data_IF_306019924807
#
_entry.id   IF_306019924807
#
_cell.length_a   1.000
_cell.length_b   1.000
_cell.length_c   1.000
_cell.angle_alpha   90.00
_cell.angle_beta   90.00
_cell.angle_gamma   90.00
#
_symmetry.space_group_name_H-M   'P 1'
#
loop_
_entity.id
_entity.type
_entity.pdbx_description
1 polymer ?
#
# COMPACT_ATOMS: atom_id res chain seq x y z
N UNK A 1 -34.23 26.59 -49.56
CA UNK A 1 -32.81 27.07 -48.34
C UNK A 1 -31.62 26.49 -48.35
N UNK A 2 -30.75 26.01 -49.65
CA UNK A 2 -29.50 26.97 -48.92
C UNK A 2 -28.95 25.90 -47.82
N UNK A 3 -27.75 25.10 -48.20
CA UNK A 3 -26.81 24.61 -49.33
C UNK A 3 -25.77 23.67 -48.18
N UNK A 4 -25.53 22.83 -49.56
CA UNK A 4 -24.48 21.53 -48.70
C UNK A 4 -22.92 22.26 -48.83
N UNK A 5 -22.50 21.38 -47.69
CA UNK A 5 -21.22 21.90 -46.99
C UNK A 5 -20.43 20.68 -46.91
N UNK A 6 -19.86 20.30 -47.84
CA UNK A 6 -18.32 19.67 -47.91
C UNK A 6 -17.46 19.80 -47.20
N UNK A 7 -16.32 19.47 -46.44
CA UNK A 7 -15.33 19.93 -46.10
C UNK A 7 -14.02 18.81 -46.37
N UNK A 8 -13.66 19.17 -47.50
CA UNK A 8 -12.57 18.69 -48.16
C UNK A 8 -11.06 18.54 -47.18
N UNK A 9 -10.29 17.65 -46.76
CA UNK A 9 -8.71 17.76 -46.53
C UNK A 9 -8.44 18.96 -47.25
N UNK A 10 -6.95 19.15 -46.63
CA UNK A 10 -5.57 19.01 -47.06
C UNK A 10 -4.41 18.44 -45.89
N UNK A 11 -3.74 17.85 -46.73
CA UNK A 11 -2.43 17.59 -46.55
C UNK A 11 -1.26 17.61 -45.96
N UNK A 12 -0.17 17.70 -45.27
CA UNK A 12 0.84 18.01 -45.71
C UNK A 12 2.06 17.36 -44.48
N UNK A 13 2.59 17.00 -45.45
CA UNK A 13 4.08 16.53 -44.90
C UNK A 13 4.92 16.83 -43.92
N UNK A 14 5.12 16.33 -43.09
CA UNK A 14 6.56 16.71 -42.18
C UNK A 14 7.58 15.48 -42.02
N UNK A 15 8.91 15.52 -42.76
CA UNK A 15 9.90 14.99 -43.27
C UNK A 15 11.08 14.63 -42.01
N UNK A 16 11.21 13.84 -41.99
CA UNK A 16 12.58 13.42 -41.18
C UNK A 16 13.35 14.32 -40.21
N UNK A 17 13.50 13.29 -39.09
CA UNK A 17 14.37 13.41 -38.28
C UNK A 17 14.80 12.19 -37.55
N UNK A 18 15.50 11.39 -38.13
CA UNK A 18 16.43 10.06 -37.79
C UNK A 18 17.76 10.56 -37.27
N UNK A 19 17.92 11.04 -36.28
CA UNK A 19 19.32 10.87 -35.11
C UNK A 19 19.84 10.06 -34.50
N UNK A 20 21.28 8.76 -34.73
CA UNK A 20 21.09 8.19 -34.19
C UNK A 20 21.64 8.32 -32.95
N UNK A 21 21.27 7.01 -32.44
CA UNK A 21 22.00 6.82 -30.75
C UNK A 21 23.56 6.75 -30.97
N UNK A 22 24.35 7.40 -30.26
CA UNK A 22 25.51 7.10 -30.30
C UNK A 22 25.67 5.72 -29.39
N UNK A 23 26.78 4.95 -30.09
CA UNK A 23 27.34 4.06 -29.53
C UNK A 23 28.84 4.43 -29.17
N UNK A 24 29.13 4.52 -28.15
CA UNK A 24 30.35 4.30 -27.95
C UNK A 24 30.44 3.94 -26.46
N UNK A 25 31.44 3.49 -25.57
CA UNK A 25 32.54 2.71 -25.66
C UNK A 25 32.54 2.10 -24.43
N UNK A 26 32.97 0.55 -24.50
CA UNK A 26 33.30 -0.46 -23.71
C UNK A 26 34.84 0.89 -22.68
N UNK A 27 34.04 0.95 -20.92
CA UNK A 27 34.58 1.06 -20.26
C UNK A 27 35.58 0.59 -20.11
N UNK A 28 37.31 0.34 -20.03
CA UNK A 28 37.98 -0.87 -19.49
C UNK A 28 38.29 -1.20 -18.36
N UNK A 29 38.33 -2.11 -18.33
CA UNK A 29 39.78 -2.81 -17.18
C UNK A 29 39.28 -2.48 -15.88
N UNK A 30 38.60 -3.11 -14.85
CA UNK A 30 38.61 -3.68 -13.31
C UNK A 30 40.30 -3.69 -13.37
N UNK A 31 41.17 -2.56 -13.09
CA UNK A 31 42.40 -2.96 -12.72
C UNK A 31 42.56 -4.59 -11.92
N UNK A 32 43.32 -5.42 -12.56
CA UNK A 32 43.59 -6.49 -11.47
C UNK A 32 44.93 -6.23 -11.04
N UNK A 33 44.65 -6.02 -9.06
CA UNK A 33 46.36 -6.45 -8.90
C UNK A 33 47.13 -7.43 -9.11
N UNK A 34 48.43 -6.92 -9.55
CA UNK A 34 49.33 -7.66 -10.01
C UNK A 34 49.92 -8.74 -9.15
N UNK A 35 49.75 -10.15 -9.26
CA UNK A 35 50.33 -10.91 -8.60
C UNK A 35 51.11 -10.65 -7.92
N UNK A 36 51.29 -11.05 -6.74
CA UNK A 36 52.49 -11.19 -5.80
C UNK A 36 52.68 -12.46 -5.56
N UNK A 37 53.90 -12.99 -6.29
CA UNK A 37 54.27 -14.40 -5.78
C UNK A 37 54.86 -14.95 -4.48
N UNK A 38 54.22 -15.69 -4.01
CA UNK A 38 54.25 -16.15 -2.93
C UNK A 38 53.41 -16.76 -1.41
N UNK A 39 52.07 -17.11 -1.83
CA UNK A 39 51.49 -17.61 -0.60
C UNK A 39 50.51 -19.18 -0.88
N UNK A 40 51.05 -20.12 -0.09
CA UNK A 40 51.16 -21.35 -0.15
C UNK A 40 49.38 -21.60 0.29
N UNK A 41 49.17 -22.44 -0.22
CA UNK A 41 47.51 -22.81 -0.42
C UNK A 41 47.56 -23.41 0.86
N UNK A 42 46.66 -23.29 2.00
CA UNK A 42 46.21 -24.07 3.10
C UNK A 42 44.55 -24.72 3.03
N UNK A 43 44.46 -25.67 2.46
CA UNK A 43 43.33 -26.42 2.00
C UNK A 43 42.62 -26.89 3.73
N UNK A 44 42.67 -25.99 4.30
CA UNK A 44 40.99 -25.79 5.88
C UNK A 44 40.67 -24.60 5.76
N UNK A 45 39.07 -24.67 4.71
CA UNK A 45 38.14 -24.25 5.35
C UNK A 45 37.76 -22.67 5.75
N UNK A 46 38.40 -21.88 4.67
CA UNK A 46 38.03 -20.75 4.83
C UNK A 46 36.72 -20.35 4.05
N UNK A 47 35.44 -20.70 4.77
CA UNK A 47 34.61 -20.44 3.41
C UNK A 47 34.68 -18.99 3.73
N UNK A 48 34.65 -18.02 2.37
CA UNK A 48 34.79 -16.13 2.22
C UNK A 48 33.34 -16.57 2.46
N UNK A 49 32.55 -16.22 3.40
CA UNK A 49 31.15 -15.49 3.57
C UNK A 49 31.27 -14.18 3.73
N UNK A 50 31.43 -13.46 2.10
CA UNK A 50 31.24 -12.26 2.22
C UNK A 50 29.67 -12.19 2.62
N UNK A 51 29.67 -11.24 3.36
CA UNK A 51 28.87 -10.68 4.47
C UNK A 51 28.44 -9.72 3.51
N UNK A 52 27.74 -9.46 2.25
CA UNK A 52 27.64 -9.05 1.59
C UNK A 52 25.74 -8.04 2.75
N UNK A 53 26.30 -7.59 4.27
CA UNK A 53 25.46 -7.20 5.17
C UNK A 53 25.65 -5.53 5.07
N UNK A 54 25.09 -5.13 3.84
CA UNK A 54 24.40 -3.64 4.38
C UNK A 54 22.85 -3.66 4.56
N UNK A 55 22.59 -3.35 5.46
CA UNK A 55 21.30 -3.45 6.52
C UNK A 55 20.90 -2.08 6.08
N UNK A 56 20.54 -1.69 4.95
CA UNK A 56 19.63 -0.44 4.72
C UNK A 56 18.91 0.08 5.94
N UNK A 57 19.33 1.03 6.52
CA UNK A 57 18.71 1.78 7.51
C UNK A 57 17.08 2.16 7.34
N UNK A 58 16.48 1.76 6.03
CA UNK A 58 15.62 2.14 5.67
C UNK A 58 14.44 1.08 7.07
N UNK A 59 13.77 1.81 7.25
CA UNK A 59 12.68 0.92 8.16
C UNK A 59 11.88 0.60 7.29
N UNK A 60 11.49 -1.14 7.60
CA UNK A 60 10.84 -2.04 6.75
C UNK A 60 9.03 -1.19 6.13
N UNK A 61 9.19 -1.04 5.30
CA UNK A 61 7.53 -0.34 4.83
C UNK A 61 6.41 -0.32 5.84
N UNK A 62 6.29 -1.81 6.15
CA UNK A 62 5.19 -2.41 6.85
C UNK A 62 5.40 -1.61 8.43
N UNK A 63 6.62 -1.05 9.48
CA UNK A 63 6.84 -0.29 10.68
C UNK A 63 6.29 0.77 10.32
N UNK A 64 6.65 1.63 9.33
CA UNK A 64 6.51 3.10 8.89
C UNK A 64 4.86 2.98 8.95
N UNK A 65 4.32 2.13 8.75
CA UNK A 65 2.64 1.62 8.23
C UNK A 65 2.19 1.43 9.52
N UNK A 66 2.56 0.68 9.87
CA UNK A 66 2.25 0.58 11.50
C UNK A 66 2.16 1.57 12.59
N UNK A 67 3.26 2.27 12.24
CA UNK A 67 2.98 3.73 13.32
C UNK A 67 2.63 4.68 12.97
N UNK A 68 2.13 4.70 11.07
CA UNK A 68 1.14 5.77 10.85
C UNK A 68 -0.14 5.95 10.95
N UNK A 69 -0.58 4.35 10.72
CA UNK A 69 -2.12 4.15 10.87
C UNK A 69 -2.43 3.33 12.79
N UNK A 70 -3.30 5.23 12.89
CA UNK A 70 -3.45 4.74 14.22
C UNK A 70 -5.57 4.31 14.19
N UNK A 71 -5.63 3.40 15.39
CA UNK A 71 -6.96 2.80 15.50
C UNK A 71 -7.77 4.05 16.82
N UNK A 72 -9.16 4.62 16.02
CA UNK A 72 -9.39 5.37 16.80
C UNK A 72 -11.25 5.35 17.12
N UNK A 73 -11.77 5.67 18.21
CA UNK A 73 -13.23 5.58 17.92
C UNK A 73 -14.06 6.95 17.56
N UNK A 74 -14.83 7.09 16.25
CA UNK A 74 -15.74 7.95 15.95
C UNK A 74 -16.12 9.00 17.34
N UNK A 75 -16.48 8.70 18.40
CA UNK A 75 -17.16 9.52 19.30
C UNK A 75 -16.11 10.11 20.17
N UNK A 76 -14.55 9.81 20.02
CA UNK A 76 -13.59 10.27 20.96
C UNK A 76 -13.65 11.66 19.71
N UNK A 77 -13.08 12.40 21.09
CA UNK A 77 -12.90 14.23 20.03
C UNK A 77 -11.92 14.04 19.33
N UNK A 78 -11.75 14.75 18.15
CA UNK A 78 -10.69 14.99 17.11
C UNK A 78 -9.60 15.25 18.16
N UNK A 79 -8.25 14.65 17.78
CA UNK A 79 -6.78 15.22 17.92
C UNK A 79 -6.17 15.57 16.66
N UNK A 80 -5.09 16.95 17.52
CA UNK A 80 -4.48 17.04 16.35
C UNK A 80 -3.31 16.35 15.74
N UNK A 81 -3.19 15.23 16.31
CA UNK A 81 -2.17 13.38 16.13
C UNK A 81 -3.56 13.11 15.43
N UNK A 82 -4.30 13.06 14.80
CA UNK A 82 -5.36 11.78 13.91
C UNK A 82 -4.97 12.07 12.74
N UNK A 83 -4.70 13.03 11.98
CA UNK A 83 -4.34 12.96 10.63
C UNK A 83 -5.54 13.12 9.53
N UNK A 84 -5.72 12.13 8.48
CA UNK A 84 -6.43 11.81 8.14
C UNK A 84 -7.38 10.80 8.84
N UNK A 85 -8.58 11.40 9.06
CA UNK A 85 -9.33 10.28 9.51
C UNK A 85 -10.72 9.68 9.03
N UNK A 86 -10.31 8.36 8.82
CA UNK A 86 -11.31 7.37 7.76
C UNK A 86 -12.36 6.38 8.22
N UNK A 87 -13.38 7.08 8.19
CA UNK A 87 -14.85 5.98 8.60
C UNK A 87 -14.92 4.72 7.78
N UNK A 88 -14.44 3.61 8.31
CA UNK A 88 -14.52 2.60 7.72
C UNK A 88 -15.71 1.43 8.19
N UNK A 89 -16.77 2.35 8.08
CA UNK A 89 -17.98 1.28 8.90
C UNK A 89 -19.36 1.39 7.83
N UNK A 90 -20.18 0.55 7.90
CA UNK A 90 -21.01 0.13 6.61
C UNK A 90 -22.53 1.57 6.87
N UNK A 91 -22.59 1.60 7.87
CA UNK A 91 -23.01 2.67 8.32
C UNK A 91 -22.83 4.06 9.24
N UNK A 92 -22.79 5.53 8.76
CA UNK A 92 -22.68 6.77 9.56
C UNK A 92 -23.45 6.27 11.14
N UNK A 93 -22.79 6.60 11.94
CA UNK A 93 -23.20 6.59 13.16
C UNK A 93 -23.84 7.50 13.45
N UNK A 94 -24.94 7.50 14.41
CA UNK A 94 -26.03 8.47 14.73
C UNK A 94 -25.06 9.60 15.65
N UNK A 95 -25.49 10.86 15.20
CA UNK A 95 -25.14 11.71 16.41
C UNK A 95 -23.90 12.22 15.95
N UNK A 96 -22.99 11.80 15.15
CA UNK A 96 -21.59 12.38 14.57
C UNK A 96 -22.02 13.11 13.34
N UNK A 97 -21.31 14.51 13.30
CA UNK A 97 -21.20 14.92 12.61
C UNK A 97 -20.70 15.35 11.43
N UNK A 98 -20.73 15.23 10.20
CA UNK A 98 -19.89 15.39 9.18
C UNK A 98 -18.75 15.43 9.10
N UNK A 99 -18.08 17.04 9.76
CA UNK A 99 -16.85 17.35 9.53
C UNK A 99 -15.71 16.84 11.05
N UNK A 100 -16.73 15.51 11.58
CA UNK A 100 -15.56 14.47 12.19
C UNK A 100 -14.90 13.64 11.20
N UNK A 101 -14.92 13.29 9.98
CA UNK A 101 -14.42 12.56 9.72
C UNK A 101 -14.11 13.01 7.92
N UNK A 102 -12.89 12.98 7.39
CA UNK A 102 -12.49 13.36 6.58
C UNK A 102 -12.90 12.58 5.13
N UNK A 103 -12.93 11.09 5.39
CA UNK A 103 -13.69 10.44 4.21
C UNK A 103 -14.18 9.20 5.02
N UNK A 104 -15.16 8.66 4.01
CA UNK A 104 -15.98 7.39 4.32
C UNK A 104 -15.89 6.54 3.48
N UNK A 105 -15.78 5.00 3.94
CA UNK A 105 -15.16 4.35 3.22
C UNK A 105 -16.12 3.33 3.49
N UNK A 106 -17.24 3.38 2.82
CA UNK A 106 -18.08 1.82 3.63
C UNK A 106 -18.19 0.79 2.58
N UNK A 107 -16.76 0.72 1.97
CA UNK A 107 -16.98 -0.64 0.94
C UNK A 107 -15.83 -1.38 1.69
N UNK A 108 -15.35 -1.01 2.39
CA UNK A 108 -13.91 -1.30 3.34
C UNK A 108 -14.60 -2.07 4.33
N UNK A 109 -16.02 -1.57 4.84
CA UNK A 109 -16.43 -2.52 6.28
C UNK A 109 -16.65 -3.36 6.12
N UNK A 110 -17.17 -4.20 6.78
CA UNK A 110 -17.52 -5.95 7.01
C UNK A 110 -18.89 -6.29 5.75
N UNK A 111 -19.33 -7.16 5.81
CA UNK A 111 -20.56 -7.41 5.29
C UNK A 111 -21.90 -7.40 6.35
N UNK A 112 -23.31 -7.08 6.34
CA UNK A 112 -23.73 -7.22 6.97
C UNK A 112 -24.24 -8.00 7.92
N UNK A 113 -24.06 -9.39 6.70
CA UNK A 113 -24.26 -10.76 6.96
C UNK A 113 -23.63 -11.28 7.79
N UNK A 114 -22.16 -10.90 8.01
CA UNK A 114 -20.94 -11.41 8.78
C UNK A 114 -20.96 -10.74 10.16
N UNK A 115 -20.97 -9.38 10.05
CA UNK A 115 -21.84 -8.85 11.23
C UNK A 115 -22.56 -9.27 12.20
N UNK A 116 -23.79 -9.56 11.47
CA UNK A 116 -25.06 -10.51 12.10
C UNK A 116 -24.63 -11.42 12.61
N UNK A 117 -23.72 -12.78 12.20
CA UNK A 117 -23.50 -13.52 12.65
C UNK A 117 -22.57 -13.81 13.55
N UNK A 118 -21.67 -13.03 13.63
CA UNK A 118 -20.54 -12.23 14.66
C UNK A 118 -21.40 -11.88 16.33
N UNK A 119 -22.44 -11.35 15.71
CA UNK A 119 -23.21 -10.49 17.00
C UNK A 119 -24.21 -12.04 17.67
N UNK A 120 -24.40 -12.40 17.06
CA UNK A 120 -25.32 -13.46 17.22
C UNK A 120 -24.38 -14.72 18.16
N UNK A 121 -23.11 -14.52 17.64
CA UNK A 121 -21.88 -15.46 18.44
C UNK A 121 -22.09 -17.15 17.59
N UNK A 122 -22.93 -16.65 16.65
CA UNK A 122 -22.66 -18.16 15.75
C UNK A 122 -21.04 -18.09 15.11
N UNK A 123 -20.34 -17.22 15.22
CA UNK A 123 -19.12 -17.20 14.44
C UNK A 123 -17.79 -16.81 15.40
N UNK A 124 -16.99 -17.40 15.18
CA UNK A 124 -15.81 -16.99 16.50
C UNK A 124 -15.06 -15.73 15.72
N UNK A 125 -14.29 -15.06 16.55
CA UNK A 125 -13.57 -14.00 15.88
C UNK A 125 -12.63 -14.52 14.77
N UNK A 126 -11.47 -15.34 15.08
CA UNK A 126 -10.36 -15.96 13.69
C UNK A 126 -11.50 -16.03 12.77
N UNK A 127 -12.82 -17.00 12.88
CA UNK A 127 -13.78 -17.23 11.34
C UNK A 127 -14.19 -16.13 10.83
N UNK A 128 -14.63 -15.20 11.86
CA UNK A 128 -14.74 -13.30 11.06
C UNK A 128 -13.29 -13.09 9.89
N UNK A 129 -12.29 -12.75 11.28
CA UNK A 129 -11.37 -12.29 10.27
C UNK A 129 -10.88 -12.70 9.09
N UNK A 130 -11.22 -14.31 8.90
CA UNK A 130 -10.84 -14.90 7.57
C UNK A 130 -11.87 -14.79 6.27
N UNK A 131 -13.18 -14.70 7.15
CA UNK A 131 -13.52 -14.35 6.24
C UNK A 131 -14.16 -13.01 5.76
N UNK A 132 -13.93 -11.82 6.28
CA UNK A 132 -13.74 -10.63 6.35
C UNK A 132 -12.01 -10.40 5.42
N UNK A 133 -11.54 -10.62 5.44
CA UNK A 133 -10.43 -10.95 4.54
C UNK A 133 -10.36 -11.30 3.02
N UNK A 134 -11.75 -12.48 2.95
CA UNK A 134 -11.70 -13.35 2.04
C UNK A 134 -12.57 -11.98 0.95
N UNK A 135 -13.35 -11.29 2.05
CA UNK A 135 -14.15 -10.25 1.39
C UNK A 135 -13.67 -9.12 0.68
N UNK A 136 -12.01 -8.55 1.60
CA UNK A 136 -11.63 -8.03 1.06
C UNK A 136 -10.95 -8.27 -0.50
N UNK A 137 -10.95 -9.56 -0.52
CA UNK A 137 -9.55 -10.15 -1.85
C UNK A 137 -10.11 -9.49 -3.09
N UNK A 138 -11.47 -8.43 -3.38
CA UNK A 138 -11.83 -7.88 -4.35
C UNK A 138 -10.99 -7.76 -4.83
N UNK A 139 -10.71 -6.80 -6.53
CA UNK A 139 -9.55 -6.26 -6.53
C UNK A 139 -9.98 -4.77 -7.01
N UNK A 140 -11.08 -4.44 -6.84
CA UNK A 140 -11.71 -2.84 -6.66
C UNK A 140 -11.24 -2.39 -4.89
N UNK A 141 -11.45 -3.21 -4.15
CA UNK A 141 -11.41 -3.06 -2.48
C UNK A 141 -9.64 -3.55 -2.20
N UNK A 142 -8.79 -4.14 -3.02
CA UNK A 142 -7.10 -4.44 -3.12
C UNK A 142 -6.53 -2.80 -3.47
N UNK A 143 -7.66 -2.41 -4.40
CA UNK A 143 -7.04 -1.08 -5.21
C UNK A 143 -6.59 0.22 -4.22
N UNK A 144 -8.33 0.05 -3.30
CA UNK A 144 -8.45 1.12 -2.12
C UNK A 144 -7.29 0.65 -0.60
N UNK A 145 -6.98 -0.36 -0.68
CA UNK A 145 -6.34 -0.65 0.68
C UNK A 145 -4.72 0.07 -0.07
N UNK A 146 -4.34 -0.24 -1.46
CA UNK A 146 -3.15 0.38 -2.00
C UNK A 146 -3.42 1.35 -1.81
N UNK A 147 -3.99 2.62 -2.16
CA UNK A 147 -4.52 3.75 -2.10
C UNK A 147 -4.01 4.44 -0.69
N UNK A 148 -4.72 3.62 0.22
CA UNK A 148 -4.75 3.43 1.77
C UNK A 148 -3.19 3.89 1.87
N UNK A 149 -2.58 2.77 1.69
CA UNK A 149 -1.20 2.51 2.13
C UNK A 149 -0.01 3.63 1.35
N UNK A 150 -0.16 4.20 0.35
CA UNK A 150 0.15 4.76 -0.15
C UNK A 150 -0.11 6.56 0.31
N UNK A 151 -1.13 6.61 0.99
CA UNK A 151 -1.81 7.91 1.70
C UNK A 151 -0.78 7.46 2.97
N UNK A 152 -0.76 6.48 4.00
CA UNK A 152 -0.03 6.30 5.17
C UNK A 152 1.12 6.02 5.11
N UNK A 153 1.46 6.36 3.99
CA UNK A 153 3.23 6.27 3.51
C UNK A 153 3.61 7.88 3.76
N UNK A 154 2.94 8.65 3.47
CA UNK A 154 3.64 10.00 3.78
C UNK A 154 2.27 10.82 4.93
N UNK A 155 1.42 10.53 5.44
CA UNK A 155 0.70 11.30 6.65
C UNK A 155 0.24 10.29 7.28
N UNK A 156 -0.08 10.43 8.26
CA UNK A 156 -0.75 10.13 9.83
C UNK A 156 -2.78 9.47 8.99
N UNK A 157 -2.72 8.35 9.26
CA UNK A 157 -4.12 8.28 8.88
C UNK A 157 -4.70 7.30 10.08
N UNK A 158 -6.30 7.75 10.43
CA UNK A 158 -6.59 6.90 11.96
C UNK A 158 -7.67 6.60 11.28
N UNK A 159 -7.98 5.40 11.43
CA UNK A 159 -9.34 4.57 11.24
C UNK A 159 -10.43 4.52 11.90
N UNK A 160 -11.04 4.64 12.06
CA UNK A 160 -12.64 5.06 12.83
C UNK A 160 -13.54 3.97 12.72
N UNK A 161 -13.68 3.48 13.85
CA UNK A 161 -15.08 2.43 14.39
C UNK A 161 -16.00 3.27 15.14
N UNK A 162 -17.37 2.62 15.43
CA UNK A 162 -18.01 2.77 17.23
C UNK A 162 -17.82 1.70 17.87
N UNK A 163 -16.90 0.55 17.63
CA UNK A 163 -16.39 -0.42 18.50
C UNK A 163 -15.64 0.26 19.62
N UNK A 164 -16.10 -0.22 20.65
CA UNK A 164 -15.90 0.30 21.90
C UNK A 164 -14.18 -0.18 22.15
N UNK A 165 -13.89 -1.44 22.24
CA UNK A 165 -12.48 -2.05 22.12
C UNK A 165 -11.92 -2.76 21.23
N UNK A 166 -10.70 -1.96 20.76
CA UNK A 166 -9.63 -2.41 19.89
C UNK A 166 -9.87 -4.33 19.64
N UNK A 167 -9.37 -4.92 20.22
CA UNK A 167 -9.08 -6.51 20.12
C UNK A 167 -10.37 -7.08 19.52
N UNK A 168 -11.43 -6.87 19.42
CA UNK A 168 -12.50 -7.04 18.72
C UNK A 168 -13.19 -6.62 17.77
N UNK A 169 -12.22 -5.39 16.84
CA UNK A 169 -12.92 -4.65 15.68
C UNK A 169 -12.36 -5.09 15.11
N UNK A 170 -13.14 -4.63 13.63
CA UNK A 170 -12.59 -4.83 12.48
C UNK A 170 -11.62 -3.84 11.65
N UNK A 171 -11.38 -2.79 12.55
CA UNK A 171 -10.67 -1.66 12.54
C UNK A 171 -9.17 -2.01 12.45
N UNK A 172 -9.02 -3.37 13.29
CA UNK A 172 -7.45 -3.58 13.50
C UNK A 172 -7.28 -5.01 12.56
N UNK A 173 -8.11 -5.52 11.69
CA UNK A 173 -8.17 -6.36 10.70
C UNK A 173 -8.10 -5.50 9.72
N UNK A 174 -8.20 -4.23 9.59
CA UNK A 174 -8.39 -3.51 8.03
C UNK A 174 -6.89 -2.90 8.01
N UNK A 175 -6.98 -2.58 9.13
CA UNK A 175 -4.92 -1.92 9.18
C UNK A 175 -4.33 -3.37 8.90
N UNK A 176 -4.08 -4.26 9.54
CA UNK A 176 -3.47 -5.60 9.04
C UNK A 176 -2.91 -5.74 7.38
N UNK A 177 -4.50 -5.83 6.82
CA UNK A 177 -5.47 -6.06 5.24
C UNK A 177 -4.48 -4.78 4.64
N UNK A 178 -4.63 -3.25 4.93
CA UNK A 178 -3.60 -2.16 3.95
C UNK A 178 -2.08 -2.76 4.78
N UNK A 179 -1.73 -3.19 5.63
CA UNK A 179 -0.03 -3.34 5.55
C UNK A 179 0.41 -4.66 4.53
N UNK A 180 -0.42 -5.33 4.42
CA UNK A 180 -0.39 -6.65 3.69
C UNK A 180 -0.44 -6.25 2.48
N UNK A 181 -1.45 -5.28 1.76
CA UNK A 181 -1.65 -5.18 0.18
C UNK A 181 -0.14 -4.64 -0.12
N UNK A 182 0.57 -4.03 0.80
CA UNK A 182 1.80 -4.26 0.13
C UNK A 182 2.96 -5.00 -0.86
N UNK A 183 2.69 -6.01 0.20
CA UNK A 183 3.22 -7.20 -0.13
C UNK A 183 2.98 -7.87 -1.61
N UNK A 184 1.69 -7.84 -2.23
CA UNK A 184 1.04 -8.78 -3.01
C UNK A 184 1.70 -8.13 -4.59
N UNK A 185 2.06 -7.18 -4.48
CA UNK A 185 2.80 -6.37 -5.57
C UNK A 185 4.97 -7.35 -6.01
N UNK A 186 5.32 -8.07 -5.48
CA UNK A 186 6.67 -8.79 -5.61
C UNK A 186 6.28 -10.32 -6.59
#
# INVERSE_FOLDING_TARGET
MRTSGSFSTPSSRASHRRSARPRSSAAKSCGQPAAVSGARWNTRGNTCARSSGGWSIVPDIKERLRQNIKLGRIYDPPSEGDGHRVLATRYWPRGVRGDAVDEYQSKLAPSRELIREFRKGDLSWPAFGRRYKQELSTEALQSELRRLAKVASSRVITLLCYCEMETDCHRTLLREAIIESVNQNA
#
